data_IF_712731709541
#
_entry.id   IF_712731709541
#
_cell.length_a   1.000
_cell.length_b   1.000
_cell.length_c   1.000
_cell.angle_alpha   90.00
_cell.angle_beta   90.00
_cell.angle_gamma   90.00
#
_symmetry.space_group_name_H-M   'P 1'
#
loop_
_entity.id
_entity.type
_entity.pdbx_description
1 polymer ?
#
# COMPACT_ATOMS: atom_id res chain seq x y z
N UNK A 1 -2.18 -32.73 -1.94
CA UNK A 1 -3.20 -32.13 -1.23
C UNK A 1 -4.22 -31.30 -2.20
N UNK A 2 -5.65 -31.23 -2.04
CA UNK A 2 -6.77 -30.59 -2.62
C UNK A 2 -6.17 -29.23 -2.32
N UNK A 3 -6.41 -28.01 -3.24
CA UNK A 3 -6.08 -26.96 -3.10
C UNK A 3 -7.96 -26.00 -3.42
N UNK A 4 -7.69 -25.36 -1.95
CA UNK A 4 -9.02 -24.60 -1.54
C UNK A 4 -9.16 -23.43 -2.64
N UNK A 5 -10.76 -23.93 -3.17
CA UNK A 5 -11.45 -23.09 -4.18
C UNK A 5 -11.59 -21.58 -3.43
N UNK A 6 -11.51 -21.54 -1.88
CA UNK A 6 -11.72 -19.99 -1.56
C UNK A 6 -10.28 -19.40 -1.79
N UNK A 7 -9.30 -19.38 -1.59
CA UNK A 7 -7.92 -19.22 -1.51
C UNK A 7 -6.98 -19.79 -3.10
N UNK A 8 -7.39 -19.16 -3.92
CA UNK A 8 -7.04 -18.91 -5.05
C UNK A 8 -6.00 -20.11 -5.39
N UNK A 9 -5.74 -20.93 -5.32
CA UNK A 9 -4.77 -21.99 -5.41
C UNK A 9 -4.21 -22.61 -4.43
N UNK A 10 -4.00 -21.69 -3.42
CA UNK A 10 -2.92 -22.54 -1.96
C UNK A 10 -3.43 -23.77 -1.35
N UNK A 11 -2.81 -24.28 -1.01
CA UNK A 11 -3.10 -25.07 0.39
C UNK A 11 -3.63 -24.59 1.51
N UNK A 12 -4.28 -25.66 2.38
CA UNK A 12 -4.47 -25.34 3.84
C UNK A 12 -3.01 -24.73 4.60
N UNK A 13 -2.33 -25.58 4.18
CA UNK A 13 -0.89 -25.33 5.07
C UNK A 13 -0.15 -24.18 4.45
N UNK A 14 -0.44 -23.69 3.29
CA UNK A 14 0.48 -22.66 2.28
C UNK A 14 -0.03 -21.35 3.32
N UNK A 15 -1.76 -21.45 3.35
CA UNK A 15 -2.39 -20.51 3.50
C UNK A 15 -1.84 -20.07 5.62
N UNK A 16 -2.49 -21.03 6.18
CA UNK A 16 -1.92 -21.10 7.70
C UNK A 16 -0.36 -20.28 7.82
N UNK A 17 0.59 -21.14 6.63
CA UNK A 17 2.24 -20.60 6.80
C UNK A 17 2.24 -19.41 6.52
N UNK A 18 1.27 -18.75 5.63
CA UNK A 18 0.63 -17.06 5.26
C UNK A 18 0.76 -16.23 6.25
N UNK A 19 -0.17 -16.89 7.04
CA UNK A 19 -1.45 -16.42 7.85
C UNK A 19 0.25 -15.88 9.50
N UNK A 20 0.67 -17.02 9.07
CA UNK A 20 1.84 -17.00 10.34
C UNK A 20 3.14 -16.09 10.01
N UNK A 21 3.73 -15.63 9.22
CA UNK A 21 4.57 -14.83 8.51
C UNK A 21 4.02 -13.81 8.08
N UNK A 22 2.91 -13.63 7.38
CA UNK A 22 2.15 -12.13 7.43
C UNK A 22 3.05 -11.16 8.59
N UNK A 23 2.92 -11.38 9.84
CA UNK A 23 2.82 -10.15 10.71
C UNK A 23 4.38 -9.69 10.60
N UNK A 24 5.21 -10.66 10.51
CA UNK A 24 6.83 -10.77 9.97
C UNK A 24 6.72 -10.00 9.44
N UNK A 25 6.68 -10.28 8.27
CA UNK A 25 6.79 -9.06 6.43
C UNK A 25 6.05 -8.13 6.31
N UNK A 26 5.21 -8.31 7.27
CA UNK A 26 4.28 -6.38 6.93
C UNK A 26 5.68 -5.52 8.32
N UNK A 27 5.81 -6.40 9.25
CA UNK A 27 7.03 -5.27 10.33
C UNK A 27 8.03 -5.40 9.07
N UNK A 28 8.49 -5.84 8.80
CA UNK A 28 10.05 -5.99 7.77
C UNK A 28 9.59 -4.69 6.68
N UNK A 29 8.54 -4.90 5.99
CA UNK A 29 8.04 -3.85 5.27
C UNK A 29 7.90 -2.61 5.61
N UNK A 30 7.04 -2.22 6.82
CA UNK A 30 7.01 -1.05 7.24
C UNK A 30 8.12 -0.53 7.91
N UNK A 31 9.27 -0.99 8.32
CA UNK A 31 10.35 -0.76 8.98
C UNK A 31 11.26 0.20 7.58
N UNK A 32 10.97 -0.51 6.21
CA UNK A 32 11.98 -0.70 5.59
C UNK A 32 11.70 0.70 4.30
N UNK A 33 10.02 1.12 4.64
CA UNK A 33 9.38 2.34 4.27
C UNK A 33 8.99 3.78 5.38
N UNK A 34 10.17 3.18 6.16
CA UNK A 34 10.23 3.88 7.51
C UNK A 34 8.95 4.75 8.08
N UNK A 35 7.96 3.98 8.08
CA UNK A 35 6.31 3.93 8.51
C UNK A 35 6.54 4.87 10.23
N UNK A 36 7.35 4.51 11.12
CA UNK A 36 7.90 4.79 12.33
C UNK A 36 8.05 6.36 12.08
N UNK A 37 8.29 6.91 11.43
CA UNK A 37 8.39 8.59 10.83
C UNK A 37 7.06 9.13 11.09
N UNK A 38 5.67 8.49 10.82
CA UNK A 38 4.26 8.70 10.81
C UNK A 38 3.33 8.17 11.88
N UNK A 39 4.57 7.06 12.90
CA UNK A 39 3.56 6.22 13.55
C UNK A 39 3.42 7.20 14.78
N UNK A 40 2.42 7.20 15.59
CA UNK A 40 2.00 7.89 16.61
C UNK A 40 2.96 7.33 18.11
N UNK A 41 3.27 6.12 17.67
CA UNK A 41 3.59 5.22 18.50
C UNK A 41 5.18 6.01 19.15
N UNK A 42 6.02 6.27 20.34
CA UNK A 42 7.19 6.83 20.83
C UNK A 42 8.33 5.33 19.92
N UNK A 43 8.02 4.68 21.14
CA UNK A 43 8.67 3.29 20.92
C UNK A 43 8.92 3.16 19.54
N UNK A 44 8.26 2.77 18.84
CA UNK A 44 8.68 2.46 17.10
C UNK A 44 9.75 3.78 16.49
N UNK A 45 9.38 5.17 16.75
CA UNK A 45 10.36 6.04 16.64
C UNK A 45 11.42 6.10 17.18
N UNK A 46 11.52 5.57 18.37
CA UNK A 46 13.04 5.15 18.91
C UNK A 46 14.04 4.03 18.57
N UNK A 47 13.29 2.79 18.35
CA UNK A 47 13.74 1.96 17.59
C UNK A 47 13.76 2.26 15.98
N UNK A 48 13.46 2.90 15.19
CA UNK A 48 13.37 3.28 14.01
C UNK A 48 12.88 2.29 13.41
N UNK A 49 11.99 1.22 13.85
CA UNK A 49 11.36 0.00 13.21
C UNK A 49 10.17 -0.01 13.99
N UNK A 50 9.31 -0.86 13.76
CA UNK A 50 8.40 -1.49 13.73
C UNK A 50 7.92 -2.14 15.33
N UNK A 51 7.48 -1.57 16.09
CA UNK A 51 7.49 -2.39 17.62
C UNK A 51 6.59 -2.91 17.85
N UNK A 52 5.36 -2.38 16.67
CA UNK A 52 4.02 -2.89 17.12
C UNK A 52 3.28 -4.25 17.05
N UNK A 53 2.28 -4.90 17.73
CA UNK A 53 2.34 -6.60 17.68
C UNK A 53 1.74 -6.94 16.40
N UNK A 54 1.47 -5.67 15.31
CA UNK A 54 1.62 -6.29 14.16
C UNK A 54 1.76 -4.70 13.37
N UNK A 55 2.46 -4.97 12.13
CA UNK A 55 2.87 -4.05 10.93
C UNK A 55 1.58 -3.28 10.54
N UNK A 56 0.16 -3.96 10.51
CA UNK A 56 -0.28 -3.11 9.60
C UNK A 56 -0.65 -1.77 10.41
N UNK A 57 -0.82 -1.92 11.55
CA UNK A 57 -1.27 -0.41 12.04
C UNK A 57 -0.28 1.07 11.67
N UNK A 58 1.14 0.46 11.50
CA UNK A 58 1.98 1.34 11.06
C UNK A 58 1.61 1.78 9.56
N UNK A 59 1.86 0.47 8.60
CA UNK A 59 1.55 0.66 7.33
C UNK A 59 0.04 1.53 7.10
N UNK A 60 -1.00 1.11 7.81
CA UNK A 60 -2.54 2.30 7.86
C UNK A 60 -1.79 3.29 7.91
N UNK A 61 -1.27 3.78 9.49
CA UNK A 61 -1.07 5.11 9.31
C UNK A 61 -0.04 5.74 8.38
N UNK A 62 1.05 5.10 7.48
CA UNK A 62 1.51 6.05 6.55
C UNK A 62 0.28 6.42 5.46
N UNK A 63 -0.16 5.46 5.26
CA UNK A 63 -1.45 5.51 4.44
C UNK A 63 -2.38 6.38 4.98
N UNK A 64 -2.60 6.68 6.08
CA UNK A 64 -3.53 7.66 6.54
C UNK A 64 -3.14 9.07 6.59
N UNK A 65 -1.58 9.43 6.08
CA UNK A 65 -1.06 10.72 5.91
C UNK A 65 -0.78 11.00 4.71
N UNK A 66 -1.07 10.36 3.41
CA UNK A 66 -1.17 10.21 1.91
C UNK A 66 -2.08 10.94 1.63
N UNK A 67 -2.33 12.25 0.37
CA UNK A 67 -3.08 12.76 -0.30
C UNK A 67 -3.88 11.70 -0.73
N UNK A 68 -5.15 11.61 -1.48
CA UNK A 68 -6.09 10.90 -1.55
C UNK A 68 -5.41 10.81 -3.36
N UNK A 69 -4.51 11.07 -4.04
CA UNK A 69 -3.87 11.46 -5.25
C UNK A 69 -2.76 10.52 -4.53
N UNK A 70 -1.57 11.00 -3.42
CA UNK A 70 -0.58 9.97 -3.92
C UNK A 70 -1.04 8.56 -3.02
N UNK A 71 -2.41 8.06 -2.68
CA UNK A 71 -2.45 6.81 -2.18
C UNK A 71 -3.02 6.28 -3.65
N UNK A 72 -3.55 6.80 -4.55
CA UNK A 72 -3.99 5.93 -5.67
C UNK A 72 -2.80 6.20 -6.68
N UNK A 73 -1.76 6.69 -6.61
CA UNK A 73 -0.69 6.53 -6.81
C UNK A 73 -0.12 5.57 -6.67
N UNK A 74 0.36 5.07 -5.30
CA UNK A 74 0.97 4.27 -4.68
C UNK A 74 -0.09 2.61 -4.86
N UNK A 75 -1.11 3.16 -4.91
CA UNK A 75 -1.82 1.47 -5.19
C UNK A 75 -1.61 1.35 -6.66
N UNK A 76 -1.58 2.28 -7.62
CA UNK A 76 -1.60 2.04 -8.92
C UNK A 76 0.27 1.52 -9.23
N UNK A 77 1.17 2.30 -8.73
CA UNK A 77 2.03 1.85 -8.41
C UNK A 77 2.59 -0.08 -8.23
N UNK A 78 1.94 -0.48 -7.29
CA UNK A 78 1.78 -1.94 -6.59
C UNK A 78 1.37 -2.56 -8.07
N UNK A 79 0.01 -2.27 -8.56
CA UNK A 79 -0.40 -2.85 -9.43
C UNK A 79 0.28 -3.01 -10.87
N UNK A 80 0.89 -2.06 -11.10
CA UNK A 80 2.23 -1.86 -12.12
C UNK A 80 3.43 -3.09 -11.35
N UNK A 81 3.95 -2.96 -10.55
CA UNK A 81 5.04 -3.78 -10.09
C UNK A 81 4.56 -5.43 -10.14
N UNK A 82 3.39 -5.49 -9.63
CA UNK A 82 2.70 -6.95 -9.71
C UNK A 82 2.40 -7.73 -11.78
N UNK A 83 2.54 -6.21 -12.09
CA UNK A 83 2.55 -6.88 -13.89
C UNK A 83 3.82 -6.94 -14.10
N UNK A 84 4.59 -6.85 -13.52
CA UNK A 84 5.98 -6.79 -14.14
C UNK A 84 6.77 -5.55 -14.42
N UNK A 85 5.93 -4.25 -13.85
CA UNK A 85 7.05 -3.04 -14.34
C UNK A 85 8.03 -3.13 -13.25
N UNK A 86 9.23 -2.17 -13.91
CA UNK A 86 10.42 -2.11 -12.96
C UNK A 86 9.81 -0.98 -11.86
N UNK A 87 10.56 -1.18 -10.64
CA UNK A 87 10.26 -0.22 -9.67
C UNK A 87 9.98 1.33 -9.71
N UNK A 88 10.61 2.17 -9.95
CA UNK A 88 10.88 3.09 -10.56
C UNK A 88 9.95 3.33 -11.81
N UNK A 89 9.79 2.38 -12.93
CA UNK A 89 9.31 2.93 -13.72
C UNK A 89 7.69 2.79 -13.81
N UNK A 90 7.17 2.05 -13.09
CA UNK A 90 5.72 2.01 -12.36
C UNK A 90 5.29 3.12 -11.63
N UNK A 91 6.46 4.04 -10.73
CA UNK A 91 6.14 4.66 -9.81
C UNK A 91 5.77 5.87 -10.68
N UNK A 92 6.35 6.21 -12.19
CA UNK A 92 6.08 7.21 -13.04
C UNK A 92 5.15 7.05 -13.68
N UNK A 93 4.92 5.44 -14.33
CA UNK A 93 3.83 5.61 -15.10
C UNK A 93 2.26 5.47 -14.42
N UNK A 94 2.68 5.13 -12.83
CA UNK A 94 1.43 5.50 -12.24
C UNK A 94 1.00 7.10 -11.76
N UNK A 95 1.86 8.10 -11.74
CA UNK A 95 1.63 9.44 -11.47
C UNK A 95 1.16 9.92 -13.27
N UNK A 96 1.66 9.01 -14.44
CA UNK A 96 1.41 9.68 -15.61
C UNK A 96 0.01 9.40 -15.99
N UNK A 97 -0.79 8.25 -15.30
CA UNK A 97 -2.47 7.83 -15.52
C UNK A 97 -2.72 8.25 -14.08
N UNK A 98 -2.92 8.56 -13.39
CA UNK A 98 -3.67 9.62 -12.03
C UNK A 98 -3.73 10.52 -12.50
N UNK A 99 -2.58 11.50 -13.35
CA UNK A 99 -2.76 12.88 -13.75
C UNK A 99 -3.66 13.09 -14.94
N UNK A 100 -3.52 11.80 -16.00
CA UNK A 100 -4.50 11.74 -16.89
C UNK A 100 -5.82 11.30 -16.52
N UNK A 101 -6.41 10.59 -15.21
CA UNK A 101 -7.26 10.71 -14.70
C UNK A 101 -8.06 12.10 -14.53
N UNK A 102 -6.81 12.49 -13.40
CA UNK A 102 -7.31 13.80 -12.83
C UNK A 102 -8.03 14.74 -13.95
N UNK A 103 -7.38 14.94 -15.13
CA UNK A 103 -7.44 15.94 -16.38
C UNK A 103 -8.64 15.44 -16.86
N UNK A 104 -9.00 14.48 -16.88
CA UNK A 104 -10.25 13.85 -17.30
C UNK A 104 -11.62 14.45 -16.83
N UNK A 105 -11.47 14.16 -15.07
CA UNK A 105 -12.78 14.34 -14.51
C UNK A 105 -12.69 16.26 -14.65
N UNK A 106 -11.76 16.78 -14.33
CA UNK A 106 -11.86 18.09 -14.41
C UNK A 106 -12.21 18.63 -15.98
N UNK A 107 -12.36 18.41 -16.98
CA UNK A 107 -13.11 18.45 -18.20
C UNK A 107 -14.34 18.52 -18.49
N UNK A 108 -14.81 17.29 -17.45
CA UNK A 108 -16.34 17.21 -17.33
C UNK A 108 -16.79 18.38 -17.05
N UNK A 109 -17.92 19.08 -17.52
CA UNK A 109 -18.62 19.92 -16.93
C UNK A 109 -19.60 20.06 -15.35
N UNK A 110 -19.17 20.45 -14.94
CA UNK A 110 -19.97 20.71 -13.17
C UNK A 110 -19.12 19.79 -12.50
N UNK A 111 -17.79 19.15 -12.27
CA UNK A 111 -17.09 18.53 -11.44
C UNK A 111 -15.59 19.23 -11.21
N UNK A 112 -15.67 20.17 -11.68
CA UNK A 112 -14.50 21.06 -10.95
C UNK A 112 -14.34 21.24 -9.66
N UNK A 113 -13.32 21.68 -9.33
CA UNK A 113 -13.34 21.70 -7.77
C UNK A 113 -14.05 22.99 -6.99
N UNK A 114 -15.39 23.30 -7.41
CA UNK A 114 -16.29 24.35 -6.83
C UNK A 114 -17.53 23.84 -6.36
N UNK A 115 -17.61 23.64 -5.20
CA UNK A 115 -18.67 23.32 -3.96
C UNK A 115 -18.87 23.37 -2.88
N UNK A 116 -18.91 24.77 -2.75
CA UNK A 116 -19.54 24.91 -1.29
C UNK A 116 -18.44 24.52 -0.07
#
# INVERSE_FOLDING_TARGET
>A
MPRNPDHRGATKEEFERYQRERPIMLRRVATLMQCWRFCGRKDCRRARACSGPDGGECAGKLMDCLSDEMRATFREAIRLRLAGVEGREAWYEAERRIARHKAQIEAIPGMGPDRG
#
